data_IF_062372050893
#
_entry.id   IF_062372050893
#
_cell.length_a   1.000
_cell.length_b   1.000
_cell.length_c   1.000
_cell.angle_alpha   90.00
_cell.angle_beta   90.00
_cell.angle_gamma   90.00
#
_symmetry.space_group_name_H-M   'P 1'
#
loop_
_entity.id
_entity.type
_entity.pdbx_description
1 polymer ?
#
# COMPACT_ATOMS: atom_id res chain seq x y z
N UNK A 1 -47.30 2.94 -3.79
CA UNK A 1 -46.43 2.69 -4.95
C UNK A 1 -45.53 3.60 -3.94
N UNK A 2 -44.40 3.00 -3.49
CA UNK A 2 -43.39 4.08 -2.63
C UNK A 2 -42.16 3.42 -2.19
N UNK A 3 -42.03 1.98 -2.27
CA UNK A 3 -40.75 1.53 -1.76
C UNK A 3 -39.57 1.32 -2.63
N UNK A 4 -39.43 1.25 -3.64
CA UNK A 4 -38.64 1.64 -4.93
C UNK A 4 -37.95 2.88 -5.31
N UNK A 5 -38.49 3.92 -4.45
CA UNK A 5 -37.22 4.90 -4.56
C UNK A 5 -36.01 4.77 -3.53
N UNK A 6 -36.41 4.43 -2.59
CA UNK A 6 -35.15 4.08 -1.08
C UNK A 6 -33.93 3.02 -1.66
N UNK A 7 -34.48 2.36 -2.37
CA UNK A 7 -33.24 0.91 -2.38
C UNK A 7 -32.40 1.23 -3.57
N UNK A 8 -32.74 2.25 -4.54
CA UNK A 8 -31.90 2.75 -5.60
C UNK A 8 -30.44 3.27 -4.66
N UNK A 9 -30.98 4.61 -3.95
CA UNK A 9 -29.55 5.05 -3.47
C UNK A 9 -28.49 4.07 -2.83
N UNK A 10 -29.12 2.83 -1.97
CA UNK A 10 -28.59 1.97 -1.11
C UNK A 10 -27.34 1.07 -1.87
N UNK A 11 -28.20 0.60 -3.21
CA UNK A 11 -27.16 0.16 -4.06
C UNK A 11 -25.94 0.65 -4.89
N UNK A 12 -26.53 1.94 -4.71
CA UNK A 12 -25.34 3.12 -5.67
C UNK A 12 -24.27 3.46 -4.55
N UNK A 13 -24.59 3.16 -3.33
CA UNK A 13 -23.42 3.36 -1.99
C UNK A 13 -22.67 1.92 -2.03
N UNK A 14 -23.11 1.22 -1.94
CA UNK A 14 -22.14 0.03 -1.69
C UNK A 14 -21.41 -0.43 -3.28
N UNK A 15 -21.82 -0.10 -4.72
CA UNK A 15 -20.82 -0.50 -5.63
C UNK A 15 -20.21 0.88 -5.66
N UNK A 16 -20.22 2.09 -5.37
CA UNK A 16 -19.11 3.10 -5.04
C UNK A 16 -17.83 2.87 -3.69
N UNK A 17 -18.53 2.03 -3.19
CA UNK A 17 -17.95 1.60 -1.69
C UNK A 17 -16.64 0.47 -2.55
N UNK A 18 -17.07 -0.44 -2.98
CA UNK A 18 -16.47 -1.70 -3.58
C UNK A 18 -16.13 -0.96 -4.62
N UNK A 19 -15.91 -0.20 -5.48
CA UNK A 19 -15.17 0.53 -6.70
C UNK A 19 -14.17 1.26 -5.50
N UNK A 20 -13.83 1.98 -5.09
CA UNK A 20 -12.97 2.59 -3.71
C UNK A 20 -12.07 1.35 -3.39
N UNK A 21 -12.46 0.47 -2.87
CA UNK A 21 -11.87 -0.50 -2.33
C UNK A 21 -11.39 -1.29 -3.68
N UNK A 22 -11.37 -1.59 -4.75
CA UNK A 22 -11.02 -2.00 -5.91
C UNK A 22 -9.81 -1.18 -6.17
N UNK A 23 -10.35 0.39 -6.31
CA UNK A 23 -9.06 1.58 -6.90
C UNK A 23 -8.24 1.76 -5.65
N UNK A 24 -8.45 1.06 -4.32
CA UNK A 24 -7.35 1.24 -3.81
C UNK A 24 -6.44 0.29 -3.70
N UNK A 25 -6.98 -1.31 -4.01
CA UNK A 25 -6.01 -2.56 -4.42
C UNK A 25 -5.48 -2.06 -6.05
N UNK A 26 -5.93 -1.53 -7.07
CA UNK A 26 -5.49 -1.12 -7.91
C UNK A 26 -4.30 -0.14 -7.96
N UNK A 27 -4.79 0.58 -7.45
CA UNK A 27 -3.96 1.92 -6.83
C UNK A 27 -2.35 1.48 -5.86
N UNK A 28 -2.16 0.14 -5.49
CA UNK A 28 -1.27 -0.55 -5.10
C UNK A 28 -0.28 -0.79 -6.02
N UNK A 29 -0.89 -1.11 -7.32
CA UNK A 29 -0.50 -1.66 -8.03
C UNK A 29 0.49 -0.79 -9.31
N UNK A 30 -0.63 0.26 -9.49
CA UNK A 30 0.22 1.33 -10.23
C UNK A 30 0.98 2.37 -9.43
N UNK A 31 0.61 2.69 -8.10
CA UNK A 31 1.51 3.10 -7.51
C UNK A 31 2.87 2.65 -6.75
N UNK A 32 2.97 1.53 -7.26
CA UNK A 32 4.87 1.43 -7.52
C UNK A 32 5.64 2.63 -8.51
N UNK A 33 5.79 3.85 -8.06
CA UNK A 33 6.63 4.34 -8.28
C UNK A 33 7.81 4.21 -7.99
N UNK A 34 8.33 3.39 -8.98
CA UNK A 34 9.96 2.43 -9.25
C UNK A 34 10.57 1.94 -8.00
N UNK A 35 9.73 1.33 -7.23
CA UNK A 35 10.60 0.96 -5.88
C UNK A 35 12.30 0.48 -6.69
N UNK A 36 13.35 1.37 -6.06
CA UNK A 36 14.05 1.34 -5.96
C UNK A 36 14.56 -0.07 -5.19
N UNK A 37 15.12 -1.13 -5.80
CA UNK A 37 15.35 -2.56 -5.01
C UNK A 37 17.60 -2.64 -4.41
N UNK A 38 17.96 -1.65 -4.63
CA UNK A 38 19.08 -1.13 -4.55
C UNK A 38 19.39 -0.94 -2.90
N UNK A 39 18.75 -0.46 -2.23
CA UNK A 39 19.22 -0.32 -1.07
C UNK A 39 17.79 -1.19 -0.30
N UNK A 40 17.73 -2.68 -0.27
CA UNK A 40 16.69 -3.29 0.34
C UNK A 40 17.29 -4.74 1.20
N UNK A 41 18.06 -4.04 2.29
CA UNK A 41 18.84 -4.90 3.04
C UNK A 41 17.79 -5.22 4.23
N UNK A 42 16.94 -5.07 4.93
CA UNK A 42 16.66 -5.43 6.18
C UNK A 42 15.42 -6.17 6.50
N UNK A 43 14.76 -7.06 6.81
CA UNK A 43 13.69 -8.04 6.93
C UNK A 43 12.49 -7.25 7.67
N UNK A 44 11.16 -6.88 6.50
CA UNK A 44 10.00 -6.57 7.37
C UNK A 44 9.66 -7.45 7.91
N UNK A 45 9.41 -7.30 9.55
CA UNK A 45 8.84 -8.53 10.08
C UNK A 45 7.60 -7.88 11.37
N UNK A 46 6.76 -8.19 11.62
CA UNK A 46 5.26 -7.97 12.26
C UNK A 46 5.73 -7.03 13.38
N UNK A 47 7.00 -7.00 13.63
CA UNK A 47 7.76 -5.78 15.08
C UNK A 47 8.74 -4.52 14.36
N UNK A 48 8.97 -4.76 13.03
CA UNK A 48 9.78 -4.51 12.33
C UNK A 48 9.17 -3.59 11.16
N UNK A 49 8.52 -2.81 10.48
CA UNK A 49 7.35 -2.66 9.43
C UNK A 49 7.90 -1.08 8.80
N UNK A 50 7.12 -0.69 8.51
CA UNK A 50 6.75 0.67 7.66
C UNK A 50 7.88 1.78 8.35
N UNK A 51 7.07 1.94 9.40
CA UNK A 51 7.59 3.40 10.69
C UNK A 51 9.02 3.37 10.97
N UNK A 52 9.71 2.23 11.30
CA UNK A 52 10.70 1.34 11.86
C UNK A 52 11.14 2.06 10.58
N UNK A 53 11.23 0.97 9.21
CA UNK A 53 11.84 0.79 7.94
C UNK A 53 11.79 2.39 7.66
N UNK A 54 11.16 3.42 8.10
CA UNK A 54 11.48 4.93 7.61
C UNK A 54 12.23 5.55 8.51
N UNK A 55 12.25 5.12 9.38
CA UNK A 55 13.43 6.27 10.50
C UNK A 55 14.52 5.23 10.27
N UNK A 56 14.81 4.09 9.97
CA UNK A 56 16.42 4.03 9.86
C UNK A 56 16.73 4.14 8.38
N UNK A 57 16.26 4.50 7.42
CA UNK A 57 16.33 5.32 6.06
C UNK A 57 16.82 6.42 6.34
N UNK A 58 15.64 7.30 7.41
CA UNK A 58 15.57 8.68 7.41
C UNK A 58 17.20 9.16 8.34
N UNK A 59 17.87 7.84 9.50
CA UNK A 59 19.00 8.24 10.07
C UNK A 59 20.38 7.20 8.81
N UNK A 60 19.86 7.02 7.83
CA UNK A 60 20.95 6.50 6.97
C UNK A 60 20.83 7.84 6.01
N UNK A 61 20.51 8.81 5.97
CA UNK A 61 20.59 9.91 5.07
C UNK A 61 19.41 10.06 3.97
N UNK A 62 18.74 8.92 3.58
CA UNK A 62 17.25 8.95 2.39
C UNK A 62 15.85 9.39 2.81
N UNK A 63 15.59 9.92 2.09
CA UNK A 63 14.04 10.53 2.12
C UNK A 63 13.05 9.96 2.85
N UNK A 64 13.17 8.63 2.34
CA UNK A 64 12.10 7.79 2.45
C UNK A 64 12.37 6.18 2.61
N UNK A 65 11.74 5.36 3.44
CA UNK A 65 11.53 3.66 3.78
C UNK A 65 10.69 3.03 3.39
N UNK A 66 10.87 1.88 3.15
CA UNK A 66 9.21 1.04 2.35
C UNK A 66 9.40 -0.65 2.52
N UNK A 67 8.69 -0.68 3.09
CA UNK A 67 8.39 -2.13 3.19
C UNK A 67 8.11 -3.04 2.09
N UNK A 68 9.31 -3.33 0.66
CA UNK A 68 8.28 -3.71 -0.29
C UNK A 68 8.94 -5.22 -0.70
N UNK A 69 8.77 -5.99 -1.80
CA UNK A 69 8.74 -6.79 -2.42
C UNK A 69 9.04 -6.94 -4.00
N UNK A 70 10.07 -7.69 -4.11
CA UNK A 70 10.40 -7.78 -5.70
C UNK A 70 8.99 -8.70 -6.04
N UNK A 71 9.04 -9.96 -5.52
CA UNK A 71 7.91 -10.89 -5.95
C UNK A 71 6.65 -11.38 -5.09
N UNK A 72 6.04 -11.76 -5.12
CA UNK A 72 4.77 -12.59 -3.95
C UNK A 72 5.04 -13.47 -3.37
N UNK A 73 6.58 -14.17 -4.13
CA UNK A 73 7.03 -15.70 -2.91
C UNK A 73 7.89 -15.11 -2.33
N UNK A 74 8.12 -13.88 -2.78
CA UNK A 74 10.13 -12.98 -2.00
C UNK A 74 9.26 -12.52 -0.09
N UNK A 75 10.24 -12.26 0.86
CA UNK A 75 9.72 -11.61 1.80
C UNK A 75 9.78 -10.19 1.71
N UNK A 76 9.14 -9.31 2.37
CA UNK A 76 8.74 -7.96 2.27
C UNK A 76 10.33 -7.72 2.79
N UNK A 77 11.47 -6.40 2.18
CA UNK A 77 12.26 -6.03 2.57
C UNK A 77 12.53 -4.22 3.09
N UNK A 78 12.71 -3.70 4.28
CA UNK A 78 12.76 -1.85 4.05
C UNK A 78 13.95 -1.84 2.62
N UNK A 79 13.29 -1.24 2.33
CA UNK A 79 13.55 -0.62 0.88
C UNK A 79 14.01 1.09 1.25
N UNK A 80 14.69 1.75 1.03
CA UNK A 80 15.34 3.03 1.49
C UNK A 80 15.12 3.65 -0.20
N UNK A 81 14.97 4.80 0.32
CA UNK A 81 14.59 5.86 -1.40
C UNK A 81 15.38 7.11 -0.83
N UNK A 82 15.13 7.92 -2.13
CA UNK A 82 15.96 9.17 -1.89
C UNK A 82 14.24 10.36 -2.50
#
# INVERSE_FOLDING_TARGET
MGITKTIVPCFLVIIFLVSLCNHNVLVLGEVMEKISYDHCDTLCTPYYGWHECLTDCNNEGWATGICASRSPKEPKRCCCQT
#
